data_IF_003415754873
#
_entry.id   IF_003415754873
#
_cell.length_a   1.000
_cell.length_b   1.000
_cell.length_c   1.000
_cell.angle_alpha   90.00
_cell.angle_beta   90.00
_cell.angle_gamma   90.00
#
_symmetry.space_group_name_H-M   'P 1'
#
loop_
_entity.id
_entity.type
_entity.pdbx_description
1 polymer ?
#
# COMPACT_ATOMS: atom_id res chain seq x y z
N UNK A 1 13.26 -21.41 -21.61
CA UNK A 1 12.62 -19.68 -21.05
C UNK A 1 11.29 -20.25 -20.24
N UNK A 2 10.58 -19.50 -19.20
CA UNK A 2 9.60 -19.48 -18.69
C UNK A 2 8.39 -18.92 -19.50
N UNK A 3 7.32 -19.82 -19.84
CA UNK A 3 6.51 -19.28 -21.27
C UNK A 3 5.22 -19.10 -20.45
N UNK A 4 5.17 -19.14 -19.14
CA UNK A 4 3.74 -19.15 -18.12
C UNK A 4 4.33 -19.77 -17.12
N UNK A 5 2.91 -18.80 -15.87
CA UNK A 5 3.05 -18.98 -15.12
C UNK A 5 2.20 -19.19 -14.22
N UNK A 6 1.38 -20.20 -13.13
CA UNK A 6 0.05 -20.17 -12.26
C UNK A 6 0.06 -19.55 -10.98
N UNK A 7 -0.73 -18.63 -10.90
CA UNK A 7 -0.42 -18.19 -9.28
C UNK A 7 -1.63 -18.04 -9.00
N UNK A 8 -1.52 -18.01 -7.53
CA UNK A 8 -3.39 -17.38 -6.81
C UNK A 8 -3.44 -15.90 -7.06
N UNK A 9 -4.75 -15.90 -7.13
CA UNK A 9 -4.93 -14.44 -7.08
C UNK A 9 -4.34 -13.40 -6.05
N UNK A 10 -4.16 -12.37 -6.77
CA UNK A 10 -3.54 -11.53 -5.37
C UNK A 10 -3.91 -10.57 -4.36
N UNK A 11 -3.09 -10.73 -3.18
CA UNK A 11 -3.88 -10.31 -2.23
C UNK A 11 -3.27 -8.64 -1.86
N UNK A 12 -3.74 -7.44 -2.38
CA UNK A 12 -3.13 -6.55 -2.13
C UNK A 12 -3.13 -5.90 -0.97
N UNK A 13 -2.42 -5.57 -0.04
CA UNK A 13 -2.51 -5.34 0.61
C UNK A 13 -2.46 -3.91 1.19
N UNK A 14 -2.69 -3.12 0.51
CA UNK A 14 -2.74 -1.27 0.27
C UNK A 14 -3.32 -0.94 -1.00
N UNK A 15 -4.26 -0.13 -1.00
CA UNK A 15 -4.79 0.13 -2.19
C UNK A 15 -6.08 1.18 -2.15
N UNK A 16 -6.15 2.29 -2.73
CA UNK A 16 -7.06 3.12 -2.45
C UNK A 16 -8.10 3.00 -3.51
N UNK A 17 -9.08 2.99 -3.03
CA UNK A 17 -10.50 2.52 -4.03
C UNK A 17 -11.23 4.15 -4.06
N UNK A 18 -10.99 4.89 -3.64
CA UNK A 18 -11.67 6.31 -3.99
C UNK A 18 -13.29 5.58 -3.70
N UNK A 19 -14.11 6.55 -4.20
CA UNK A 19 -15.55 7.26 -3.88
C UNK A 19 -16.28 7.25 -5.25
N UNK A 20 -17.48 6.95 -4.83
CA UNK A 20 -18.30 7.79 -6.48
C UNK A 20 -17.96 6.39 -7.59
N UNK A 21 -18.18 7.00 -8.71
CA UNK A 21 -18.07 6.28 -10.11
C UNK A 21 -16.68 6.08 -10.27
N UNK A 22 -15.22 7.11 -9.85
CA UNK A 22 -14.02 6.17 -9.58
C UNK A 22 -13.71 5.50 -8.58
N UNK A 23 -14.56 4.83 -7.82
CA UNK A 23 -14.52 3.39 -6.78
C UNK A 23 -14.88 2.50 -7.41
N UNK A 24 -16.15 2.95 -8.33
CA UNK A 24 -16.84 1.74 -9.57
C UNK A 24 -15.91 1.42 -10.28
N UNK A 25 -15.14 1.88 -11.30
CA UNK A 25 -13.70 1.91 -11.93
C UNK A 25 -12.77 1.18 -11.32
N UNK A 26 -12.53 1.93 -10.49
CA UNK A 26 -10.93 1.21 -9.18
C UNK A 26 -11.25 -0.41 -8.89
N UNK A 27 -12.30 -0.73 -8.58
CA UNK A 27 -12.76 -1.90 -8.45
C UNK A 27 -12.66 -2.79 -9.92
N UNK A 28 -13.44 -2.50 -10.55
CA UNK A 28 -13.01 -2.92 -12.04
C UNK A 28 -11.54 -3.49 -12.04
N UNK A 29 -10.61 -2.45 -12.14
CA UNK A 29 -9.17 -2.10 -12.84
C UNK A 29 -8.86 -3.81 -11.83
N UNK A 30 -9.14 -3.20 -10.26
CA UNK A 30 -8.42 -3.91 -9.37
C UNK A 30 -8.41 -5.72 -9.41
N UNK A 31 -9.34 -5.68 -9.94
CA UNK A 31 -10.05 -7.32 -10.64
C UNK A 31 -9.06 -7.77 -11.73
N UNK A 32 -9.23 -6.70 -12.64
CA UNK A 32 -8.14 -7.02 -13.99
C UNK A 32 -7.13 -7.48 -13.61
N UNK A 33 -6.30 -6.36 -13.19
CA UNK A 33 -4.95 -6.24 -12.63
C UNK A 33 -4.45 -7.90 -11.60
N UNK A 34 -5.56 -8.49 -11.98
CA UNK A 34 -5.13 -9.92 -11.18
C UNK A 34 -5.37 -9.97 -9.55
N UNK A 35 -6.26 -8.60 -8.77
CA UNK A 35 -6.09 -9.05 -7.53
C UNK A 35 -7.79 -9.22 -7.09
N UNK A 36 -7.51 -10.40 -5.93
CA UNK A 36 -9.15 -11.10 -5.07
C UNK A 36 -9.17 -10.33 -4.29
N UNK A 37 -7.91 -9.85 -3.30
CA UNK A 37 -8.36 -9.61 -2.14
C UNK A 37 -7.39 -7.97 -1.58
N UNK A 38 -8.22 -7.56 -0.92
CA UNK A 38 -7.31 -5.86 -0.88
C UNK A 38 -7.17 -5.14 0.42
N UNK A 39 -6.80 -4.58 1.15
CA UNK A 39 -7.10 -3.48 2.38
C UNK A 39 -7.18 -2.54 1.43
N UNK A 40 -8.08 -1.89 2.00
CA UNK A 40 -8.62 -0.61 1.26
C UNK A 40 -8.39 0.70 2.60
N UNK A 41 -7.90 1.70 1.80
CA UNK A 41 -7.26 2.73 2.97
C UNK A 41 -8.34 4.00 2.93
N UNK A 42 -8.44 4.52 4.21
CA UNK A 42 -9.66 5.03 5.25
C UNK A 42 -9.06 6.60 4.28
N UNK A 43 -8.06 7.14 3.91
CA UNK A 43 -8.12 8.63 3.64
C UNK A 43 -8.94 9.09 2.28
N UNK A 44 -10.17 8.55 2.47
CA UNK A 44 -11.17 9.57 1.16
C UNK A 44 -11.16 10.87 1.19
N UNK A 45 -11.70 11.38 -0.02
CA UNK A 45 -11.85 12.98 0.06
C UNK A 45 -12.60 13.57 0.69
N UNK A 46 -14.03 12.84 0.58
CA UNK A 46 -15.31 13.78 1.09
C UNK A 46 -15.16 14.15 2.75
N UNK A 47 -14.83 12.99 3.36
CA UNK A 47 -14.50 12.52 5.04
C UNK A 47 -13.42 11.24 5.64
N UNK A 48 -12.14 11.51 5.86
CA UNK A 48 -11.63 10.22 6.34
C UNK A 48 -12.67 9.47 7.48
N UNK A 49 -12.09 8.61 6.90
CA UNK A 49 -12.95 7.07 7.88
C UNK A 49 -12.64 6.82 9.41
N UNK A 50 -12.58 7.96 10.51
CA UNK A 50 -12.43 7.97 11.48
C UNK A 50 -12.98 7.51 12.54
N UNK A 51 -14.35 7.26 12.25
CA UNK A 51 -15.42 6.36 13.03
C UNK A 51 -15.54 5.44 12.47
N UNK A 52 -16.27 4.31 12.89
CA UNK A 52 -17.15 2.89 12.75
C UNK A 52 -18.59 3.21 12.32
N UNK A 53 -18.96 4.45 12.34
CA UNK A 53 -20.24 4.87 11.46
C UNK A 53 -19.73 5.12 10.03
N UNK A 54 -18.92 5.89 9.88
CA UNK A 54 -18.08 6.19 8.47
C UNK A 54 -17.83 5.31 8.10
N UNK A 55 -17.44 4.39 8.28
CA UNK A 55 -16.48 2.98 7.56
C UNK A 55 -17.81 2.57 7.31
N UNK A 56 -18.79 1.94 8.01
CA UNK A 56 -19.98 1.61 7.73
C UNK A 56 -21.01 2.25 6.17
N UNK A 57 -21.11 2.85 6.41
CA UNK A 57 -20.92 3.52 5.61
C UNK A 57 -20.47 3.84 3.94
N UNK A 58 -19.35 3.59 4.19
CA UNK A 58 -18.51 3.64 2.82
C UNK A 58 -18.54 1.95 2.63
N UNK A 59 -18.63 1.32 3.85
CA UNK A 59 -18.72 -0.83 2.98
C UNK A 59 -19.58 -0.67 2.89
N UNK A 60 -21.02 0.10 3.24
CA UNK A 60 -22.07 -0.45 2.30
C UNK A 60 -22.04 0.17 0.58
N UNK A 61 -21.57 1.52 0.44
CA UNK A 61 -21.87 2.12 -0.95
C UNK A 61 -20.75 1.20 -1.35
N UNK A 62 -19.28 0.59 -1.27
CA UNK A 62 -18.60 -0.60 -1.90
C UNK A 62 -19.12 -1.90 -2.16
N UNK A 63 -19.71 -2.51 -0.91
CA UNK A 63 -20.25 -3.52 -1.16
C UNK A 63 -21.78 -3.42 -2.22
N UNK A 64 -22.54 -2.45 -2.46
CA UNK A 64 -23.29 -2.20 -2.98
C UNK A 64 -22.77 -2.35 -4.50
N UNK A 65 -21.62 -2.01 -5.16
CA UNK A 65 -21.09 -2.48 -6.65
C UNK A 65 -20.99 -3.78 -7.12
N UNK A 66 -21.32 -4.45 -6.65
CA UNK A 66 -20.92 -6.41 -6.87
C UNK A 66 -19.39 -6.33 -7.94
N UNK A 67 -18.51 -6.05 -6.84
CA UNK A 67 -17.47 -6.01 -7.02
C UNK A 67 -16.68 -7.40 -7.26
N UNK A 68 -17.18 -8.26 -6.67
CA UNK A 68 -16.22 -9.80 -6.40
C UNK A 68 -15.15 -10.03 -6.12
N UNK A 69 -14.66 -8.85 -4.97
CA UNK A 69 -13.42 -8.47 -4.10
C UNK A 69 -13.83 -9.04 -2.84
N UNK A 70 -12.82 -9.96 -2.05
CA UNK A 70 -12.70 -9.96 -0.74
C UNK A 70 -11.70 -8.31 -0.31
N UNK A 71 -12.82 -7.62 0.12
CA UNK A 71 -12.00 -6.27 0.76
C UNK A 71 -12.03 -6.33 2.73
N UNK A 72 -10.82 -5.94 3.16
CA UNK A 72 -10.46 -5.66 4.26
C UNK A 72 -10.71 -4.14 4.54
N UNK A 73 -11.24 -3.35 4.99
CA UNK A 73 -11.71 -2.30 5.42
C UNK A 73 -10.89 -1.67 6.65
N UNK A 74 -10.57 -0.35 6.88
CA UNK A 74 -9.40 0.43 7.28
C UNK A 74 -10.02 1.55 8.26
N UNK A 75 -9.49 2.03 9.58
CA UNK A 75 -10.30 3.21 10.00
C UNK A 75 -9.13 3.86 9.89
N UNK A 76 -9.17 5.27 9.68
CA UNK A 76 -8.14 6.18 9.80
C UNK A 76 -7.75 7.20 11.19
N UNK A 77 -6.41 6.99 11.75
CA UNK A 77 -6.34 7.13 13.06
C UNK A 77 -6.28 8.43 13.14
N UNK A 78 -7.47 9.25 13.93
CA UNK A 78 -7.56 10.96 13.84
C UNK A 78 -8.36 11.44 15.41
N UNK A 79 -8.24 12.34 15.12
CA UNK A 79 -8.57 12.55 17.34
C UNK A 79 -10.16 12.41 17.12
N UNK A 80 -10.82 12.04 15.97
CA UNK A 80 -11.95 11.34 16.33
C UNK A 80 -12.18 9.69 16.91
N UNK A 81 -11.23 9.34 16.74
CA UNK A 81 -10.71 7.68 16.69
C UNK A 81 -10.57 7.56 18.34
N UNK A 82 -11.32 6.99 18.84
CA UNK A 82 -11.51 6.54 20.17
C UNK A 82 -10.98 4.85 20.64
N UNK A 83 -10.75 4.74 21.74
CA UNK A 83 -10.83 3.30 22.65
C UNK A 83 -12.37 2.23 21.85
N UNK A 84 -13.66 3.08 22.21
CA UNK A 84 -14.52 2.20 22.09
C UNK A 84 -14.90 2.45 20.72
N UNK A 85 -14.23 3.54 19.90
CA UNK A 85 -14.24 3.33 17.73
C UNK A 85 -13.61 2.11 17.69
N UNK A 86 -12.23 1.56 18.06
CA UNK A 86 -11.74 0.23 18.07
C UNK A 86 -12.46 -0.60 18.36
N UNK A 87 -13.58 -0.82 19.51
CA UNK A 87 -14.59 -1.57 19.64
C UNK A 87 -15.56 -2.00 18.77
N UNK A 88 -16.12 -0.60 18.13
CA UNK A 88 -17.45 -0.80 17.26
C UNK A 88 -16.86 -1.11 15.62
N UNK A 89 -15.31 -0.80 15.73
CA UNK A 89 -14.97 -0.74 14.17
C UNK A 89 -14.87 -2.65 14.17
N UNK A 90 -14.28 -3.14 15.45
CA UNK A 90 -14.09 -4.71 15.09
C UNK A 90 -15.60 -5.65 14.64
N UNK A 91 -17.03 -4.85 16.08
CA UNK A 91 -18.23 -5.33 15.70
C UNK A 91 -18.65 -5.31 14.03
N UNK A 92 -17.92 -4.56 13.27
CA UNK A 92 -18.16 -4.61 11.66
C UNK A 92 -17.27 -5.19 10.98
N UNK A 93 -16.32 -6.40 11.77
CA UNK A 93 -15.13 -6.98 11.12
C UNK A 93 -13.59 -6.57 10.83
N UNK A 94 -13.97 -5.05 11.42
CA UNK A 94 -12.61 -4.31 10.99
C UNK A 94 -11.34 -4.44 11.34
N UNK A 95 -10.46 -4.57 11.43
CA UNK A 95 -9.45 -5.41 11.80
C UNK A 95 -7.94 -4.43 11.81
N UNK A 96 -8.23 -3.11 10.46
CA UNK A 96 -7.14 -2.35 10.02
C UNK A 96 -7.00 -0.83 10.76
N UNK A 97 -6.22 -0.25 11.37
CA UNK A 97 -6.16 0.93 11.51
C UNK A 97 -5.14 1.84 10.57
N UNK A 98 -5.29 2.89 9.83
CA UNK A 98 -4.46 3.19 9.44
C UNK A 98 -3.79 4.88 9.68
N UNK A 99 -2.63 4.56 9.60
CA UNK A 99 -2.11 6.11 10.36
C UNK A 99 -1.25 6.86 9.03
N UNK A 100 -1.95 8.01 9.27
CA UNK A 100 -1.00 9.11 8.71
C UNK A 100 -0.48 10.46 9.16
N UNK A 101 0.63 10.49 9.19
CA UNK A 101 1.38 11.72 9.93
C UNK A 101 0.58 12.96 8.85
N UNK A 102 0.65 13.87 9.99
CA UNK A 102 -0.48 15.03 9.77
C UNK A 102 0.32 15.87 8.25
N UNK A 103 -0.11 16.28 7.41
CA UNK A 103 0.41 16.99 6.37
C UNK A 103 1.19 16.57 5.57
N UNK A 104 1.67 15.00 5.43
CA UNK A 104 2.49 14.52 5.03
C UNK A 104 2.25 14.25 3.83
N UNK A 105 1.08 13.71 3.28
CA UNK A 105 0.32 13.04 2.04
C UNK A 105 -0.89 13.52 1.59
N UNK A 106 -1.28 13.11 0.78
CA UNK A 106 -2.78 13.26 0.51
C UNK A 106 -3.67 12.94 1.10
N UNK A 107 -4.70 14.23 1.79
CA UNK A 107 -5.64 13.80 2.70
C UNK A 107 -5.28 13.52 4.22
N UNK A 108 -4.30 13.92 4.65
CA UNK A 108 -3.52 13.85 6.15
C UNK A 108 -3.46 14.85 6.85
N UNK A 109 -4.27 16.12 6.58
CA UNK A 109 -4.72 17.24 7.53
C UNK A 109 -5.27 16.71 8.78
N UNK A 110 -6.01 15.56 8.80
CA UNK A 110 -6.59 15.40 10.49
C UNK A 110 -5.50 14.21 10.85
N UNK A 111 -4.22 13.62 10.21
CA UNK A 111 -3.41 12.98 10.78
C UNK A 111 -2.70 12.96 11.99
N UNK A 112 -1.73 12.60 11.88
CA UNK A 112 -1.10 12.19 13.70
C UNK A 112 -0.10 13.42 13.70
N UNK A 113 0.00 14.43 14.45
CA UNK A 113 0.64 15.12 14.70
C UNK A 113 1.71 14.65 16.12
N UNK A 114 1.25 14.05 16.97
CA UNK A 114 2.07 13.32 17.65
C UNK A 114 1.16 12.03 18.76
N UNK A 115 2.15 11.11 18.01
CA UNK A 115 1.59 9.28 18.61
C UNK A 115 1.42 9.35 20.12
N UNK A 116 1.60 9.83 20.95
CA UNK A 116 1.45 9.75 22.36
C UNK A 116 0.13 10.09 22.73
N UNK A 117 -0.79 10.82 21.69
CA UNK A 117 -2.24 10.92 22.18
C UNK A 117 -3.14 10.04 22.15
N UNK A 118 -2.34 8.83 21.30
CA UNK A 118 -3.26 8.02 20.79
C UNK A 118 -2.74 6.76 21.50
N UNK A 119 -2.11 7.17 22.58
CA UNK A 119 -1.66 5.92 22.95
C UNK A 119 -2.88 4.67 23.62
N UNK A 120 -3.93 5.43 24.22
CA UNK A 120 -5.23 4.49 24.60
C UNK A 120 -5.55 3.72 23.37
N UNK A 121 -5.59 4.81 22.24
CA UNK A 121 -6.12 3.78 20.83
C UNK A 121 -5.14 2.49 20.62
N UNK A 122 -3.86 2.71 20.39
CA UNK A 122 -2.95 1.94 20.60
C UNK A 122 -3.30 0.65 21.38
N UNK A 123 -3.00 0.59 22.63
CA UNK A 123 -3.60 -0.37 23.79
C UNK A 123 -5.15 -1.06 23.37
N UNK A 124 -5.88 -0.46 23.07
CA UNK A 124 -7.49 -0.62 22.41
C UNK A 124 -6.88 -1.79 21.47
N UNK A 125 -5.98 -1.27 20.40
CA UNK A 125 -5.70 -2.06 19.02
C UNK A 125 -5.01 -3.21 19.42
N UNK A 126 -4.29 -3.49 20.62
CA UNK A 126 -3.28 -4.34 20.82
C UNK A 126 -3.83 -5.25 21.64
N UNK A 127 -5.01 -5.14 22.38
CA UNK A 127 -6.16 -5.77 22.95
C UNK A 127 -7.28 -6.67 22.17
N UNK A 128 -7.62 -5.96 21.67
CA UNK A 128 -8.38 -6.80 20.21
C UNK A 128 -7.85 -7.30 19.01
N UNK A 129 -6.42 -7.58 19.10
CA UNK A 129 -6.00 -8.11 18.10
C UNK A 129 -6.01 -7.41 16.15
N UNK A 130 -5.91 -6.12 16.30
CA UNK A 130 -5.80 -4.82 15.02
C UNK A 130 -4.49 -5.11 14.70
N UNK A 131 -4.07 -4.61 13.19
CA UNK A 131 -3.23 -4.63 12.45
C UNK A 131 -2.83 -3.31 12.69
N UNK A 132 -2.10 -2.16 12.53
CA UNK A 132 -1.83 -0.70 12.53
C UNK A 132 -0.75 -0.29 11.23
N UNK A 133 -1.07 -0.01 10.56
CA UNK A 133 -0.81 0.41 9.43
C UNK A 133 -0.07 1.44 9.11
N UNK A 134 1.13 2.45 8.85
CA UNK A 134 1.61 3.13 9.04
C UNK A 134 2.46 3.79 7.75
N UNK A 135 1.78 4.95 7.86
CA UNK A 135 2.43 6.17 6.63
C UNK A 135 3.91 6.01 7.71
N UNK A 136 5.12 5.79 7.19
CA UNK A 136 6.12 5.90 8.08
C UNK A 136 7.00 7.12 8.21
N UNK A 137 6.75 8.55 7.56
CA UNK A 137 7.48 9.33 7.06
C UNK A 137 6.76 10.52 8.40
N UNK A 138 8.30 11.22 8.71
CA UNK A 138 7.67 12.46 9.70
C UNK A 138 7.74 13.78 8.57
N UNK A 139 6.90 14.60 8.73
CA UNK A 139 6.96 15.80 8.47
C UNK A 139 8.42 16.83 7.87
N UNK A 140 8.18 16.94 6.72
CA UNK A 140 9.43 17.91 6.24
C UNK A 140 10.23 18.92 7.03
N UNK A 141 11.55 19.13 7.81
CA UNK A 141 11.83 20.23 8.80
C UNK A 141 13.09 21.05 8.23
N UNK A 142 13.23 22.06 7.68
CA UNK A 142 14.47 22.71 7.46
C UNK A 142 15.82 22.63 8.65
N UNK A 143 14.91 22.98 9.74
CA UNK A 143 15.75 23.47 11.09
C UNK A 143 16.25 21.97 11.11
N UNK A 144 15.51 21.05 11.16
CA UNK A 144 15.85 19.73 11.60
C UNK A 144 16.80 18.57 10.42
N UNK A 145 16.75 19.36 9.39
CA UNK A 145 17.60 19.18 7.68
C UNK A 145 16.68 17.37 7.55
N UNK A 146 15.14 17.74 7.55
CA UNK A 146 14.24 16.62 7.29
C UNK A 146 13.89 17.18 5.97
N UNK A 147 13.80 16.36 4.81
CA UNK A 147 13.20 16.79 3.65
C UNK A 147 12.54 15.00 2.93
N UNK A 148 11.46 15.40 2.10
CA UNK A 148 11.07 13.99 1.41
C UNK A 148 12.15 12.40 0.81
N UNK A 149 13.10 13.41 1.16
CA UNK A 149 14.61 12.08 0.84
C UNK A 149 14.55 11.09 2.01
N UNK A 150 14.66 12.02 3.26
CA UNK A 150 15.19 11.14 4.66
C UNK A 150 14.01 11.16 5.60
N UNK A 151 12.85 11.40 5.33
CA UNK A 151 11.55 11.26 6.23
C UNK A 151 11.31 10.20 6.86
N UNK A 152 10.98 9.45 5.46
CA UNK A 152 11.01 7.76 6.39
C UNK A 152 12.28 7.34 7.24
N UNK A 153 13.35 7.01 7.21
CA UNK A 153 14.38 7.16 7.71
C UNK A 153 14.43 7.94 9.25
N UNK A 154 13.86 9.35 9.62
CA UNK A 154 13.87 9.70 10.42
C UNK A 154 12.53 9.56 11.31
N UNK A 155 11.68 8.52 10.91
CA UNK A 155 10.43 8.32 11.34
C UNK A 155 10.69 6.51 12.07
N UNK A 156 12.07 5.97 12.06
CA UNK A 156 12.16 4.81 12.74
C UNK A 156 12.44 4.76 14.03
N UNK A 157 12.96 5.86 14.84
CA UNK A 157 12.80 6.43 16.23
C UNK A 157 11.62 5.82 16.61
N UNK A 158 10.69 6.97 15.70
CA UNK A 158 9.22 6.66 16.55
C UNK A 158 8.06 5.25 16.25
N UNK A 159 8.65 4.68 15.28
CA UNK A 159 8.16 3.35 14.72
C UNK A 159 9.02 2.55 16.28
N UNK A 160 10.45 2.22 16.54
CA UNK A 160 10.86 1.82 17.54
C UNK A 160 10.23 2.07 18.91
N UNK A 161 9.91 3.35 19.14
CA UNK A 161 8.88 3.56 20.41
C UNK A 161 7.51 3.07 20.37
N UNK A 162 7.01 2.80 19.27
CA UNK A 162 5.83 2.25 19.60
C UNK A 162 5.62 0.81 19.77
N UNK A 163 6.77 -0.32 19.07
CA UNK A 163 7.07 -1.48 18.87
C UNK A 163 7.64 -1.74 20.43
N UNK A 164 8.10 -0.70 20.94
CA UNK A 164 8.56 -0.78 22.92
C UNK A 164 7.61 -0.39 23.49
N UNK A 165 6.24 0.41 23.29
CA UNK A 165 4.84 0.37 23.96
C UNK A 165 4.28 -0.63 24.15
N UNK A 166 4.08 -1.16 22.88
CA UNK A 166 3.15 -1.91 22.33
C UNK A 166 3.60 -3.11 21.65
N UNK A 167 4.04 -3.95 22.84
CA UNK A 167 4.97 -5.09 21.72
C UNK A 167 4.34 -6.48 21.00
N UNK A 168 3.05 -6.11 21.79
CA UNK A 168 1.91 -7.44 20.86
C UNK A 168 1.47 -6.79 20.03
N UNK A 169 1.27 -5.60 19.56
CA UNK A 169 0.22 -4.89 18.17
C UNK A 169 1.11 -5.44 16.96
N UNK A 170 0.51 -5.70 16.19
CA UNK A 170 1.15 -6.41 14.88
C UNK A 170 1.03 -4.89 13.56
N UNK A 171 2.05 -4.86 13.50
CA UNK A 171 2.79 -3.27 12.76
C UNK A 171 3.18 -3.36 11.52
N UNK A 172 2.06 -2.75 10.34
CA UNK A 172 3.10 -2.94 9.01
C UNK A 172 3.18 -1.40 8.78
N UNK A 173 4.37 -1.19 8.61
CA UNK A 173 5.16 -0.36 7.85
C UNK A 173 4.78 -0.27 6.25
N UNK A 174 4.51 0.29 6.07
CA UNK A 174 3.91 0.67 4.27
C UNK A 174 4.51 1.62 4.03
N UNK A 175 4.91 0.66 2.21
CA UNK A 175 5.14 1.07 1.03
C UNK A 175 6.50 1.69 1.27
N UNK A 176 7.02 0.98 2.15
CA UNK A 176 8.66 1.41 2.53
C UNK A 176 9.76 1.49 1.31
N UNK A 177 10.50 3.20 1.34
CA UNK A 177 11.30 3.30 -0.03
C UNK A 177 13.13 3.15 0.65
N UNK A 178 12.84 3.29 1.71
CA UNK A 178 14.85 3.59 1.85
C UNK A 178 15.10 2.19 2.40
N UNK A 179 16.47 2.17 2.39
CA UNK A 179 17.58 1.09 2.78
C UNK A 179 17.34 1.20 4.07
N UNK A 180 17.25 2.33 5.25
CA UNK A 180 17.21 2.19 6.50
C UNK A 180 16.04 1.55 6.65
N UNK A 181 15.01 2.13 6.45
CA UNK A 181 13.44 1.24 6.40
C UNK A 181 13.84 -0.37 6.23
N UNK A 182 14.35 -0.90 4.88
CA UNK A 182 14.30 -2.07 4.57
C UNK A 182 15.16 -2.85 5.76
N UNK A 183 16.41 -2.42 6.46
CA UNK A 183 17.55 -2.98 7.00
C UNK A 183 16.42 -3.05 8.79
N UNK A 184 15.99 -1.82 8.76
CA UNK A 184 15.03 -2.23 10.07
C UNK A 184 14.34 -3.05 10.19
N UNK A 185 13.23 -3.55 9.74
CA UNK A 185 12.18 -4.58 9.53
C UNK A 185 13.00 -5.15 9.05
N UNK A 186 13.70 -5.69 8.55
CA UNK A 186 14.97 -7.05 7.90
C UNK A 186 15.51 -7.66 9.21
N UNK A 187 15.70 -6.82 9.93
CA UNK A 187 16.76 -7.18 10.89
C UNK A 187 16.04 -7.83 12.49
N UNK A 188 14.72 -6.80 12.73
CA UNK A 188 13.58 -6.78 13.78
C UNK A 188 13.32 -8.24 14.07
N UNK A 189 13.54 -8.57 15.34
CA UNK A 189 13.76 -9.98 15.33
C UNK A 189 11.89 -10.37 16.11
N UNK A 190 11.01 -9.49 16.19
CA UNK A 190 9.29 -9.52 16.84
C UNK A 190 8.98 -10.13 15.31
N UNK A 191 8.00 -10.96 15.97
CA UNK A 191 6.78 -11.55 15.08
C UNK A 191 5.70 -10.54 14.59
N UNK A 192 5.60 -9.13 15.36
CA UNK A 192 4.65 -8.50 14.89
C UNK A 192 5.03 -6.90 14.09
N UNK A 193 6.08 -6.86 13.90
CA UNK A 193 6.47 -5.91 12.19
C UNK A 193 6.69 -6.89 11.06
N UNK A 194 5.98 -6.21 10.19
CA UNK A 194 5.98 -6.32 8.22
C UNK A 194 6.29 -5.22 8.03
N UNK A 195 6.20 -5.04 6.49
CA UNK A 195 6.52 -4.08 5.26
C UNK A 195 5.88 -4.29 4.64
N UNK A 196 5.12 -3.43 3.98
CA UNK A 196 4.50 -3.23 2.36
C UNK A 196 5.78 -2.89 1.47
N UNK A 197 5.71 -3.46 -0.03
CA UNK A 197 6.31 -2.94 -1.24
C UNK A 197 5.47 -2.72 -2.25
N UNK A 198 5.92 -1.74 -2.91
CA UNK A 198 4.91 -1.19 -3.95
C UNK A 198 5.39 -1.75 -5.31
N UNK A 199 5.02 -1.76 -6.47
CA UNK A 199 5.21 -2.29 -7.92
C UNK A 199 6.39 -1.37 -8.61
N UNK A 200 5.70 -0.05 -7.75
CA UNK A 200 6.44 0.96 -8.37
C UNK A 200 7.57 1.52 -7.98
N UNK A 201 7.70 1.37 -6.39
CA UNK A 201 8.88 1.17 -5.75
C UNK A 201 10.11 0.52 -5.96
N UNK A 202 10.10 -0.95 -6.75
CA UNK A 202 10.49 -1.67 -7.09
C UNK A 202 11.53 -1.19 -8.83
N UNK A 203 10.96 -0.23 -9.46
CA UNK A 203 11.85 -0.03 -10.53
C UNK A 203 12.26 1.49 -10.52
N UNK A 204 11.49 2.67 -9.95
CA UNK A 204 11.69 4.02 -9.70
C UNK A 204 12.84 4.41 -8.31
N UNK A 205 13.47 5.31 -9.39
CA UNK A 205 13.78 6.17 -8.81
C UNK A 205 13.96 7.64 -8.68
N UNK A 206 14.42 8.78 -8.13
CA UNK A 206 14.16 10.25 -8.24
C UNK A 206 14.52 10.40 -9.59
N UNK A 207 15.37 9.99 -10.65
CA UNK A 207 15.59 10.42 -11.62
C UNK A 207 14.26 10.31 -12.72
N UNK A 208 13.06 9.28 -11.95
CA UNK A 208 12.12 8.84 -12.83
C UNK A 208 10.69 9.85 -12.58
N UNK A 209 11.07 10.09 -11.16
CA UNK A 209 9.36 11.07 -10.74
C UNK A 209 9.89 12.69 -10.83
N UNK A 210 11.00 12.83 -10.76
CA UNK A 210 11.40 14.83 -11.04
C UNK A 210 11.22 14.98 -11.94
N UNK A 211 10.40 15.36 -12.23
CA UNK A 211 9.48 16.23 -13.15
C UNK A 211 8.49 15.39 -14.37
N UNK A 212 8.59 14.01 -13.90
CA UNK A 212 7.41 13.27 -14.71
C UNK A 212 6.24 13.11 -13.31
N UNK A 213 5.62 13.97 -13.71
CA UNK A 213 4.14 14.01 -12.39
C UNK A 213 3.19 12.45 -12.30
N UNK A 214 3.27 11.56 -13.05
CA UNK A 214 2.38 10.49 -13.52
C UNK A 214 3.03 9.32 -12.07
N UNK A 215 4.27 9.31 -12.06
CA UNK A 215 5.53 8.82 -11.17
C UNK A 215 5.91 9.54 -9.86
N UNK A 216 4.94 10.34 -9.76
CA UNK A 216 4.97 11.26 -8.24
C UNK A 216 4.03 10.65 -7.11
N UNK A 217 4.55 10.06 -6.13
CA UNK A 217 3.62 9.67 -5.07
C UNK A 217 4.29 10.00 -3.73
N UNK A 218 3.55 9.45 -2.32
CA UNK A 218 4.71 9.83 -1.32
C UNK A 218 4.24 8.53 -0.55
N UNK A 219 5.05 8.23 -0.13
CA UNK A 219 6.52 7.98 0.36
C UNK A 219 7.36 8.36 -1.55
N UNK A 220 8.27 9.32 -1.70
CA UNK A 220 8.52 9.48 -3.10
C UNK A 220 9.74 8.58 -2.90
N UNK A 221 9.92 7.47 -4.69
CA UNK A 221 10.92 6.87 -5.01
C UNK A 221 12.30 7.74 -4.35
N UNK A 222 13.23 7.07 -3.70
CA UNK A 222 14.63 7.88 -3.22
C UNK A 222 15.62 7.53 -4.72
N UNK A 223 16.81 7.36 -3.65
CA UNK A 223 18.08 6.66 -5.07
C UNK A 223 18.21 5.70 -5.19
N UNK A 224 18.81 5.26 -6.42
CA UNK A 224 19.73 3.68 -6.59
C UNK A 224 19.50 2.90 -5.52
N UNK A 225 20.34 3.40 -4.55
CA UNK A 225 20.96 2.26 -3.45
C UNK A 225 19.05 1.84 -2.63
N UNK A 226 18.34 2.63 -2.33
CA UNK A 226 17.15 2.17 -1.94
C UNK A 226 16.36 1.45 -2.89
N UNK A 227 16.03 1.74 -4.03
CA UNK A 227 15.69 0.66 -4.74
C UNK A 227 16.15 -0.24 -5.21
N UNK A 228 17.52 -0.54 -4.87
CA UNK A 228 18.62 -1.91 -5.02
C UNK A 228 18.13 -2.83 -3.58
N UNK A 229 18.12 -2.05 -2.30
CA UNK A 229 18.12 -2.67 -0.97
C UNK A 229 16.16 -3.47 -1.70
N UNK A 230 15.67 -2.56 -1.76
CA UNK A 230 14.18 -3.07 -2.37
C UNK A 230 14.21 -4.75 -3.05
N UNK A 231 14.75 -4.57 -4.04
CA UNK A 231 15.26 -5.55 -4.43
C UNK A 231 16.05 -6.57 -3.99
N UNK A 232 16.69 -6.40 -3.40
CA UNK A 232 17.68 -7.54 -2.79
C UNK A 232 16.62 -8.09 -1.34
N UNK A 233 15.89 -7.59 -0.80
CA UNK A 233 15.27 -7.81 0.09
C UNK A 233 13.75 -8.88 -0.74
N UNK A 234 13.42 -8.34 -2.00
CA UNK A 234 12.58 -9.74 -2.32
C UNK A 234 13.47 -10.61 -2.72
N UNK A 235 14.82 -10.49 -3.65
CA UNK A 235 15.11 -11.73 -3.92
C UNK A 235 15.33 -12.45 -2.53
N UNK A 236 15.72 -12.03 -1.16
CA UNK A 236 16.08 -12.83 -0.11
C UNK A 236 14.89 -13.53 0.47
N UNK A 237 13.39 -13.48 -0.56
CA UNK A 237 12.55 -14.11 0.25
C UNK A 237 11.90 -14.07 1.72
N UNK A 238 12.28 -12.79 2.49
CA UNK A 238 12.03 -12.68 3.78
C UNK A 238 10.45 -12.29 3.98
N UNK A 239 10.09 -13.24 4.72
CA UNK A 239 8.49 -13.09 4.62
C UNK A 239 7.86 -12.10 5.65
N UNK A 240 8.71 -11.01 5.75
CA UNK A 240 7.99 -9.54 6.77
C UNK A 240 7.53 -8.68 5.19
N UNK A 241 8.39 -9.04 4.39
CA UNK A 241 8.10 -8.07 2.87
C UNK A 241 7.20 -8.68 1.80
N UNK A 242 5.90 -8.00 1.64
CA UNK A 242 4.34 -8.56 1.33
C UNK A 242 4.71 -7.55 -0.22
N UNK A 243 3.32 -7.76 -0.46
CA UNK A 243 2.88 -6.43 -1.63
C UNK A 243 1.90 -5.76 -0.81
N UNK A 244 1.58 -4.52 -1.35
CA UNK A 244 1.07 -3.05 -1.17
C UNK A 244 1.16 -2.34 -2.13
N UNK A 245 -0.02 -2.50 -3.05
CA UNK A 245 0.90 -1.71 -4.04
C UNK A 245 0.42 -0.15 -3.98
N UNK A 246 -0.41 0.38 -3.02
CA UNK A 246 -0.29 1.69 -2.92
C UNK A 246 -0.80 2.52 -4.48
N UNK A 247 -1.72 1.86 -5.24
CA UNK A 247 -2.48 1.74 -5.95
C UNK A 247 -3.48 3.49 -5.97
N UNK A 248 -3.13 4.57 -6.43
CA UNK A 248 -3.58 5.54 -6.00
C UNK A 248 -4.21 6.29 -7.46
N UNK A 249 -5.21 6.31 -8.04
CA UNK A 249 -5.40 7.05 -9.15
C UNK A 249 -5.84 8.29 -8.58
N UNK A 250 -5.51 9.06 -9.69
CA UNK A 250 -5.76 10.83 -9.87
C UNK A 250 -6.21 10.81 -11.27
N UNK A 251 -7.37 11.66 -11.14
CA UNK A 251 -7.95 12.35 -12.88
C UNK A 251 -6.67 13.31 -13.45
N UNK A 252 -6.13 12.64 -14.87
CA UNK A 252 -5.10 13.56 -15.60
C UNK A 252 -5.07 15.06 -15.00
N UNK A 253 -5.93 15.11 -14.75
CA UNK A 253 -6.22 16.69 -14.99
C UNK A 253 -5.77 17.61 -13.58
N UNK A 254 -6.34 16.41 -12.57
CA UNK A 254 -5.62 17.34 -11.13
C UNK A 254 -4.20 16.70 -10.79
N UNK A 255 -3.47 15.85 -11.52
CA UNK A 255 -2.18 15.55 -11.60
C UNK A 255 -1.52 16.44 -12.20
N UNK A 256 -1.96 16.99 -13.28
CA UNK A 256 -1.06 18.01 -14.48
C UNK A 256 -1.65 19.34 -13.89
N UNK A 257 -1.47 19.43 -12.93
CA UNK A 257 -1.39 20.87 -12.10
C UNK A 257 -0.28 21.30 -11.58
N UNK A 258 0.64 22.98 -11.05
CA UNK A 258 1.69 22.94 -10.02
C UNK A 258 1.48 22.29 -8.90
N UNK A 259 0.73 22.00 -8.12
CA UNK A 259 1.18 21.41 -6.95
C UNK A 259 0.20 19.91 -7.48
N UNK A 260 0.28 19.33 -8.59
CA UNK A 260 0.33 17.45 -8.31
C UNK A 260 -0.30 16.64 -7.21
N UNK A 261 -1.06 15.81 -7.78
CA UNK A 261 -1.52 14.66 -6.55
C UNK A 261 -0.67 14.03 -6.59
N UNK A 262 -0.10 13.29 -5.17
CA UNK A 262 0.50 12.50 -5.13
C UNK A 262 0.04 11.13 -5.34
N UNK A 263 0.76 9.62 -6.05
CA UNK A 263 -0.40 8.75 -6.14
C UNK A 263 0.00 8.16 -7.70
N UNK A 264 0.54 6.69 -7.76
CA UNK A 264 0.60 6.02 -8.82
C UNK A 264 -0.46 4.74 -9.12
N UNK A 265 -0.92 4.81 -10.33
CA UNK A 265 -1.64 3.91 -10.88
C UNK A 265 -1.40 2.60 -11.13
N UNK A 266 -1.60 1.92 -10.47
CA UNK A 266 -0.92 0.26 -10.67
C UNK A 266 -1.75 -0.54 -11.22
N UNK A 267 -3.42 -0.54 -10.62
CA UNK A 267 -3.97 -1.81 -10.44
C UNK A 267 -4.72 -2.57 -11.63
N UNK A 268 -5.22 -1.37 -12.92
CA UNK A 268 -4.98 -2.28 -14.29
C UNK A 268 -4.47 -3.07 -14.76
N UNK A 269 -2.80 -3.25 -14.40
CA UNK A 269 -1.87 -4.03 -15.04
C UNK A 269 -0.92 -4.82 -13.81
N UNK A 270 -1.40 -4.60 -11.92
CA UNK A 270 -0.59 -4.71 -11.13
C UNK A 270 -0.02 -6.12 -11.31
N UNK A 271 -0.50 -7.44 -11.95
CA UNK A 271 0.16 -8.74 -11.98
C UNK A 271 1.32 -8.65 -12.89
N UNK A 272 0.94 -8.18 -14.15
CA UNK A 272 2.24 -7.76 -14.83
C UNK A 272 3.17 -6.89 -14.75
N UNK A 273 3.25 -5.96 -14.23
CA UNK A 273 3.88 -4.97 -13.86
C UNK A 273 5.12 -5.87 -12.80
N UNK A 274 4.13 -6.42 -12.18
CA UNK A 274 5.05 -7.21 -10.81
C UNK A 274 5.91 -8.89 -11.72
N UNK A 275 5.20 -9.22 -12.36
CA UNK A 275 6.03 -9.82 -13.10
C UNK A 275 7.22 -10.21 -14.15
N UNK A 276 6.77 -8.76 -14.89
CA UNK A 276 8.32 -8.13 -15.71
C UNK A 276 9.50 -7.36 -14.77
N UNK A 277 8.98 -7.08 -13.75
CA UNK A 277 9.91 -7.07 -12.55
C UNK A 277 10.83 -7.68 -11.81
N UNK A 278 10.06 -8.88 -11.44
CA UNK A 278 10.26 -9.89 -11.11
C UNK A 278 11.44 -10.39 -12.16
N UNK A 279 11.16 -10.93 -12.58
CA UNK A 279 12.10 -11.47 -14.00
C UNK A 279 13.26 -10.55 -14.31
N UNK A 280 12.97 -9.39 -14.49
CA UNK A 280 14.36 -8.51 -14.64
C UNK A 280 15.40 -8.53 -13.65
N UNK A 281 14.94 -8.83 -12.63
CA UNK A 281 15.67 -8.71 -11.12
C UNK A 281 15.79 -10.59 -10.90
N UNK A 282 15.16 -11.38 -11.99
CA UNK A 282 15.77 -13.25 -11.38
C UNK A 282 15.32 -13.58 -10.46
N UNK A 283 14.16 -13.21 -9.97
CA UNK A 283 13.34 -13.84 -8.74
C UNK A 283 11.89 -14.23 -8.88
N UNK A 284 11.65 -14.33 -10.39
CA UNK A 284 10.21 -14.45 -10.01
C UNK A 284 9.71 -16.12 -9.60
N UNK A 285 10.41 -16.81 -8.94
CA UNK A 285 9.83 -17.72 -8.22
C UNK A 285 9.84 -17.20 -6.81
N UNK A 286 9.57 -15.91 -6.45
CA UNK A 286 9.19 -15.28 -5.39
C UNK A 286 8.41 -14.44 -5.24
N UNK A 287 7.80 -14.73 -6.38
CA UNK A 287 6.52 -13.77 -6.93
C UNK A 287 4.68 -14.32 -6.17
N UNK A 288 4.78 -15.55 -6.20
CA UNK A 288 3.78 -16.36 -5.71
C UNK A 288 3.76 -15.60 -3.79
N UNK A 289 4.97 -15.97 -3.34
CA UNK A 289 4.87 -15.89 -1.93
C UNK A 289 4.98 -14.11 -1.60
N UNK A 290 5.62 -13.48 -2.16
CA UNK A 290 5.35 -11.66 -2.18
C UNK A 290 3.66 -11.44 -2.04
N UNK A 291 3.01 -12.05 -3.14
CA UNK A 291 2.18 -11.30 -3.17
C UNK A 291 1.01 -12.06 -3.19
N UNK A 292 1.06 -13.46 -2.34
CA UNK A 292 -0.56 -14.03 -2.41
C UNK A 292 -0.01 -15.15 -0.79
N UNK A 293 0.86 -15.33 -0.66
CA UNK A 293 1.48 -15.62 0.83
C UNK A 293 1.74 -15.16 2.14
N UNK A 294 2.86 -14.21 2.05
CA UNK A 294 3.31 -13.80 3.25
C UNK A 294 2.62 -12.83 3.91
N UNK A 295 1.85 -12.00 3.08
CA UNK A 295 1.11 -10.86 3.65
C UNK A 295 -0.02 -11.80 4.21
N UNK A 296 -1.17 -12.91 3.69
CA UNK A 296 -1.68 -13.88 4.23
C UNK A 296 -1.62 -14.14 5.53
N UNK A 297 -0.40 -14.48 5.83
CA UNK A 297 0.23 -15.35 7.00
C UNK A 297 0.20 -14.02 8.12
N UNK A 298 0.49 -12.55 7.47
CA UNK A 298 0.82 -11.77 8.49
C UNK A 298 -0.45 -11.55 9.22
N UNK A 299 -1.47 -11.17 7.97
CA UNK A 299 -2.77 -11.00 8.52
C UNK A 299 -3.83 -12.05 8.90
N UNK A 300 -3.13 -13.38 8.91
CA UNK A 300 -3.67 -14.52 9.76
C UNK A 300 -4.80 -14.60 8.73
N UNK A 301 -4.86 -14.80 7.21
CA UNK A 301 -6.02 -15.14 6.20
C UNK A 301 -5.72 -16.26 5.63
N UNK A 302 -7.02 -16.29 5.10
CA UNK A 302 -7.54 -17.91 4.07
C UNK A 302 -6.52 -17.79 3.25
N UNK A 303 -5.54 -18.74 2.44
CA UNK A 303 -5.06 -18.42 1.36
C UNK A 303 -5.99 -18.56 0.29
N UNK A 304 -5.90 -17.72 -1.05
CA UNK A 304 -6.75 -17.65 -1.89
C UNK A 304 -6.55 -19.15 -2.65
N UNK A 305 -7.51 -19.46 -3.02
CA UNK A 305 -7.94 -20.96 -3.95
C UNK A 305 -8.22 -20.66 -5.27
N UNK A 306 -8.36 -19.02 -5.81
CA UNK A 306 -8.75 -19.36 -7.38
C UNK A 306 -7.32 -18.57 -7.58
N UNK A 307 -7.07 -19.16 -9.10
CA UNK A 307 -5.96 -19.01 -9.41
C UNK A 307 -5.81 -18.03 -11.27
N UNK A 308 -4.56 -17.14 -11.21
CA UNK A 308 -4.54 -16.69 -12.21
C UNK A 308 -3.69 -17.49 -13.15
N UNK A 309 -3.31 -17.12 -14.67
CA UNK A 309 -2.22 -17.85 -15.20
C UNK A 309 -1.95 -16.33 -16.00
N UNK A 310 -0.45 -16.31 -15.78
CA UNK A 310 0.51 -14.85 -16.82
C UNK A 310 1.14 -15.78 -17.27
N UNK A 311 1.37 -15.44 -18.83
CA UNK A 311 1.69 -15.92 -19.76
C UNK A 311 2.78 -14.75 -20.20
N UNK A 312 3.64 -15.07 -21.32
CA UNK A 312 4.73 -14.05 -22.15
C UNK A 312 3.94 -13.59 -23.18
N UNK A 313 3.27 -12.84 -23.31
CA UNK A 313 2.56 -12.23 -23.85
C UNK A 313 3.04 -10.47 -24.27
N UNK A 314 3.56 -10.11 -24.88
CA UNK A 314 3.31 -8.73 -25.18
C UNK A 314 2.05 -7.73 -24.87
N UNK A 315 2.43 -6.80 -23.92
CA UNK A 315 1.15 -6.20 -23.66
C UNK A 315 0.97 -4.78 -23.49
N UNK A 316 0.45 -3.60 -24.29
CA UNK A 316 0.75 -2.30 -23.94
C UNK A 316 -0.26 -1.93 -22.92
N UNK A 317 0.40 -1.02 -22.19
CA UNK A 317 -0.35 -0.11 -21.18
C UNK A 317 -1.18 0.71 -21.55
N UNK A 318 -2.25 1.08 -21.75
CA UNK A 318 -2.94 2.12 -22.07
C UNK A 318 -2.45 3.62 -22.06
N UNK A 319 -2.44 4.49 -22.68
CA UNK A 319 -2.28 5.84 -22.45
C UNK A 319 -2.96 6.42 -21.00
N UNK A 320 -4.18 6.13 -21.02
CA UNK A 320 -5.02 6.48 -20.51
C UNK A 320 -6.74 5.15 -20.17
N UNK A 321 -6.88 5.69 -18.75
CA UNK A 321 -7.81 4.30 -18.59
C UNK A 321 -8.70 5.43 -17.43
N UNK A 322 -9.98 5.42 -18.10
CA UNK A 322 -11.23 6.50 -17.26
C UNK A 322 -10.75 7.88 -16.92
N UNK A 323 -10.02 8.32 -17.12
CA UNK A 323 -9.73 9.30 -17.54
C UNK A 323 -7.77 9.35 -16.25
N UNK A 324 -7.29 8.57 -15.81
CA UNK A 324 -6.14 8.44 -15.12
C UNK A 324 -4.97 7.77 -16.02
N UNK A 325 -3.89 8.45 -15.88
CA UNK A 325 -2.77 7.98 -16.55
C UNK A 325 -2.30 6.36 -16.08
N UNK A 326 -2.19 5.59 -16.14
CA UNK A 326 -1.82 4.35 -15.10
C UNK A 326 -0.37 4.33 -15.36
N UNK A 327 0.99 3.54 -14.16
CA UNK A 327 1.64 3.63 -14.32
C UNK A 327 2.53 2.65 -15.47
N UNK A 328 3.63 3.16 -16.37
CA UNK A 328 3.63 3.14 -17.77
C UNK A 328 3.27 2.91 -18.87
N UNK A 329 2.60 3.79 -18.74
CA UNK A 329 1.29 4.66 -19.49
C UNK A 329 2.11 4.39 -21.42
N UNK A 330 1.95 3.39 -22.10
CA UNK A 330 2.24 3.59 -23.06
C UNK A 330 3.28 2.58 -23.50
N UNK A 331 4.23 2.13 -22.45
CA UNK A 331 5.41 1.29 -22.55
C UNK A 331 4.38 -0.23 -22.56
N UNK A 332 5.42 -1.15 -23.29
CA UNK A 332 5.08 -2.43 -23.37
C UNK A 332 5.70 -3.49 -22.35
N UNK A 333 4.86 -4.29 -21.67
CA UNK A 333 5.11 -5.18 -20.63
C UNK A 333 5.22 -6.60 -21.36
N UNK A 334 6.19 -7.48 -21.42
CA UNK A 334 6.29 -8.95 -21.33
C UNK A 334 5.35 -9.57 -20.89
N UNK A 335 4.76 -9.84 -19.87
CA UNK A 335 3.83 -10.87 -19.37
C UNK A 335 2.17 -9.97 -19.33
N UNK A 336 0.91 -10.82 -19.33
CA UNK A 336 -0.26 -10.44 -19.57
C UNK A 336 -0.87 -11.79 -18.57
N UNK A 337 -2.20 -11.28 -18.19
CA UNK A 337 -2.94 -12.34 -17.48
C UNK A 337 -3.59 -12.91 -18.31
N UNK A 338 -3.52 -14.09 -18.81
CA UNK A 338 -4.80 -15.00 -19.66
C UNK A 338 -5.78 -14.93 -19.07
N UNK A 339 -6.46 -14.46 -20.41
CA UNK A 339 -8.17 -14.41 -20.15
C UNK A 339 -8.98 -15.62 -20.69
#
# INVERSE_FOLDING_TARGET
MIDSISLPIIDDLHVHLREGEMAKEVLKHTKLGGVGRVVAMPNLSSSPLTTAEKAKDYINFINSQNHGLDILFSIYLGHDTTPEEIIKAKELGIRNVKMYPAGVTTNSYFGVDNIKTFYPVLEAMQQNNFIFNIHGEVPSNFGRNICIMNAEAKFLPILSEIQKNFPKLKLVLEHVTSFEAVEYVKNDTSKNLAATITAHHLDLTVDDWAGKIHNYCKPVAKFPVDCQALQEVIKSGNPKFFLGSDSAPHMKETKETACGCAGVYTAPYLASYLANTFERINCLDKLQNFTSKFGADYYELAYQTKTMNLIKKQNVVNKIVHGVVPYRAGEELGWSIEL
#
